data_IF_435230845950
#
_entry.id   IF_435230845950
#
_cell.length_a   1.000
_cell.length_b   1.000
_cell.length_c   1.000
_cell.angle_alpha   90.00
_cell.angle_beta   90.00
_cell.angle_gamma   90.00
#
_symmetry.space_group_name_H-M   'P 1'
#
loop_
_entity.id
_entity.type
_entity.pdbx_description
1 polymer ?
#
# COMPACT_ATOMS: atom_id res chain seq x y z
N UNK A 1 -11.35 -7.35 33.33
CA UNK A 1 -9.86 -7.58 31.97
C UNK A 1 -10.84 -7.14 31.08
N UNK A 2 -10.29 -6.30 30.66
CA UNK A 2 -10.79 -4.99 29.28
C UNK A 2 -10.36 -5.77 27.76
N UNK A 3 -11.29 -6.62 27.98
CA UNK A 3 -11.09 -7.32 26.04
C UNK A 3 -11.10 -5.68 25.07
N UNK A 4 -10.16 -5.28 25.05
CA UNK A 4 -9.84 -4.10 23.76
C UNK A 4 -10.61 -5.34 22.44
N UNK A 5 -11.53 -5.54 22.34
CA UNK A 5 -12.12 -5.67 20.86
C UNK A 5 -12.17 -4.60 19.79
N UNK A 6 -10.55 -4.63 19.27
CA UNK A 6 -10.42 -3.92 18.28
C UNK A 6 -11.37 -4.00 17.04
N UNK A 7 -12.43 -3.58 17.05
CA UNK A 7 -13.35 -3.53 16.01
C UNK A 7 -12.88 -3.18 14.92
N UNK A 8 -12.84 -4.52 13.89
CA UNK A 8 -12.16 -3.95 12.95
C UNK A 8 -13.70 -3.89 11.69
N UNK A 9 -13.44 -3.16 10.35
CA UNK A 9 -14.21 -2.48 9.88
C UNK A 9 -13.81 -2.95 8.43
N UNK A 10 -14.42 -3.43 7.64
CA UNK A 10 -14.35 -3.76 6.12
C UNK A 10 -13.48 -2.61 5.57
N UNK A 11 -12.57 -2.29 4.87
CA UNK A 11 -12.32 -1.13 3.94
C UNK A 11 -12.99 -1.03 2.98
N UNK A 12 -13.84 -2.17 2.60
CA UNK A 12 -14.55 -1.66 1.19
C UNK A 12 -15.80 -0.96 1.40
N UNK A 13 -16.74 -1.70 2.64
CA UNK A 13 -18.00 -1.10 2.67
C UNK A 13 -18.51 -0.73 4.50
N UNK A 14 -17.21 -0.52 4.53
CA UNK A 14 -17.13 0.09 6.07
C UNK A 14 -18.28 -0.85 7.26
N UNK A 15 -18.37 -2.12 6.90
CA UNK A 15 -18.92 -3.11 7.75
C UNK A 15 -17.93 -3.87 9.02
N UNK A 16 -18.99 -3.85 10.03
CA UNK A 16 -17.82 -4.45 11.13
C UNK A 16 -17.62 -5.98 10.44
N UNK A 17 -16.64 -6.31 10.60
CA UNK A 17 -15.89 -7.79 10.69
C UNK A 17 -15.61 -8.21 11.66
N UNK A 18 -16.94 -9.24 12.16
CA UNK A 18 -17.17 -10.05 13.48
C UNK A 18 -16.46 -10.97 13.62
N UNK A 19 -15.55 -11.49 13.12
CA UNK A 19 -14.63 -12.55 12.65
C UNK A 19 -13.65 -11.91 12.20
N UNK A 20 -12.14 -12.30 12.27
CA UNK A 20 -10.92 -12.02 11.44
C UNK A 20 -10.80 -13.26 10.93
N UNK A 21 -11.43 -13.57 9.67
CA UNK A 21 -11.34 -14.50 8.48
C UNK A 21 -10.84 -14.57 7.34
N UNK A 22 -11.41 -13.12 6.81
CA UNK A 22 -10.18 -12.66 5.72
C UNK A 22 -9.44 -11.96 5.79
N UNK A 23 -8.01 -11.96 6.49
CA UNK A 23 -6.69 -11.01 6.67
C UNK A 23 -6.20 -10.98 4.80
N UNK A 24 -5.84 -9.96 4.74
CA UNK A 24 -5.07 -9.34 3.03
C UNK A 24 -4.28 -8.10 3.97
N UNK A 25 -3.26 -8.99 3.99
CA UNK A 25 -2.09 -8.05 4.27
C UNK A 25 -2.19 -6.78 5.17
N UNK A 26 -2.97 -7.79 6.53
CA UNK A 26 -3.15 -6.89 7.89
C UNK A 26 -4.42 -6.70 7.64
N UNK A 27 -5.27 -6.02 6.84
CA UNK A 27 -6.32 -5.38 6.65
C UNK A 27 -7.42 -6.89 6.84
N UNK A 28 -8.56 -6.76 7.39
CA UNK A 28 -10.19 -7.38 7.43
C UNK A 28 -10.87 -6.71 6.81
N UNK A 29 -11.68 -7.83 5.84
CA UNK A 29 -12.88 -8.21 5.46
C UNK A 29 -13.86 -8.15 5.61
N UNK A 30 -15.30 -8.21 5.39
CA UNK A 30 -15.96 -8.73 6.05
C UNK A 30 -16.50 -10.37 5.35
N UNK A 31 -16.13 -10.23 3.83
CA UNK A 31 -16.09 -11.06 2.75
C UNK A 31 -14.96 -11.58 1.84
N UNK A 32 -14.99 -12.46 1.52
CA UNK A 32 -13.65 -13.04 0.35
C UNK A 32 -13.62 -12.01 -0.98
N UNK A 33 -14.77 -11.64 -1.52
CA UNK A 33 -14.91 -10.86 -2.50
C UNK A 33 -14.56 -9.43 -2.11
N UNK A 34 -14.74 -9.09 -1.11
CA UNK A 34 -13.89 -7.53 -0.73
C UNK A 34 -12.67 -8.11 -0.50
N UNK A 35 -11.90 -9.00 -0.11
CA UNK A 35 -10.93 -9.11 0.39
C UNK A 35 -9.67 -9.18 -1.21
N UNK A 36 -10.90 -9.72 -1.80
CA UNK A 36 -10.00 -9.91 -3.14
C UNK A 36 -9.91 -8.34 -3.98
N UNK A 37 -11.17 -7.95 -3.92
CA UNK A 37 -11.00 -6.28 -4.55
C UNK A 37 -10.22 -5.27 -3.73
N UNK A 38 -9.73 -5.70 -2.43
CA UNK A 38 -8.71 -4.72 -1.61
C UNK A 38 -7.23 -5.27 -1.98
N UNK A 39 -7.19 -6.61 -2.31
CA UNK A 39 -5.81 -7.18 -2.77
C UNK A 39 -5.56 -6.70 -4.80
N UNK A 40 -6.92 -6.18 -5.25
CA UNK A 40 -6.26 -5.63 -6.63
C UNK A 40 -6.25 -4.03 -6.78
N UNK A 41 -7.01 -3.42 -5.66
CA UNK A 41 -6.75 -1.98 -5.36
C UNK A 41 -5.37 -1.71 -4.74
N UNK A 42 -4.95 -2.49 -4.02
CA UNK A 42 -3.78 -2.42 -3.47
C UNK A 42 -2.62 -2.57 -4.55
N UNK A 43 -2.50 -3.69 -5.51
CA UNK A 43 -1.87 -4.38 -6.46
C UNK A 43 -1.57 -3.24 -7.48
N UNK A 44 -2.89 -2.59 -7.87
CA UNK A 44 -2.52 -0.94 -8.80
C UNK A 44 -2.18 -0.14 -8.33
N UNK A 45 -2.61 0.14 -7.04
CA UNK A 45 -1.62 1.37 -6.12
C UNK A 45 -0.30 1.59 -6.10
N UNK A 46 0.15 -0.15 -5.97
CA UNK A 46 1.58 -0.62 -5.71
C UNK A 46 2.15 -0.44 -6.91
N UNK A 47 1.63 -0.91 -7.98
CA UNK A 47 2.21 -0.62 -9.39
C UNK A 47 2.28 0.71 -10.12
N UNK A 48 1.17 1.50 -9.57
CA UNK A 48 1.56 3.22 -9.92
C UNK A 48 2.18 3.91 -8.75
N UNK A 49 2.51 3.29 -7.78
CA UNK A 49 3.51 3.79 -6.69
C UNK A 49 5.15 3.54 -7.19
N UNK A 50 5.03 2.33 -7.46
CA UNK A 50 6.46 1.70 -8.10
C UNK A 50 6.94 2.36 -9.41
N UNK A 51 6.00 3.48 -9.97
CA UNK A 51 6.59 4.10 -11.26
C UNK A 51 8.01 4.70 -10.71
N UNK A 52 8.74 4.73 -11.23
CA UNK A 52 10.00 5.10 -10.72
C UNK A 52 10.10 6.27 -10.83
N UNK A 53 9.98 7.03 -9.43
CA UNK A 53 10.85 8.62 -9.20
C UNK A 53 11.67 8.59 -10.45
N UNK A 54 11.42 9.26 -11.64
CA UNK A 54 12.74 9.93 -12.03
C UNK A 54 14.04 9.61 -11.40
N UNK A 55 15.19 8.76 -11.57
CA UNK A 55 16.51 8.45 -11.23
C UNK A 55 16.84 10.11 -10.80
N UNK A 56 17.07 10.89 -9.78
CA UNK A 56 18.03 11.98 -9.95
C UNK A 56 19.48 11.34 -10.51
N UNK A 57 19.47 11.33 -11.39
CA UNK A 57 21.21 11.51 -12.05
C UNK A 57 21.51 12.36 -10.86
N UNK A 58 22.96 11.61 -10.20
CA UNK A 58 23.85 12.36 -9.97
C UNK A 58 24.52 13.13 -10.99
N UNK A 59 24.37 14.63 -10.77
CA UNK A 59 24.66 15.56 -11.65
C UNK A 59 26.00 15.45 -12.01
N UNK A 60 26.69 14.97 -12.72
CA UNK A 60 28.11 15.40 -12.71
C UNK A 60 28.62 16.32 -12.97
N UNK A 61 29.55 16.90 -12.35
CA UNK A 61 29.56 18.19 -12.57
C UNK A 61 30.45 18.77 -13.81
N UNK A 62 30.34 19.40 -14.54
CA UNK A 62 30.70 19.50 -16.01
C UNK A 62 32.70 19.78 -15.94
N UNK A 63 32.94 18.57 -16.11
CA UNK A 63 34.71 19.31 -16.53
C UNK A 63 35.25 20.46 -16.90
N UNK A 64 35.26 21.25 -16.27
CA UNK A 64 36.20 22.09 -16.12
C UNK A 64 37.70 21.97 -16.19
N UNK A 65 38.10 21.67 -17.69
CA UNK A 65 39.53 21.66 -17.59
C UNK A 65 40.24 23.12 -18.44
N UNK A 66 40.69 23.75 -17.65
CA UNK A 66 41.72 24.71 -18.20
C UNK A 66 42.67 24.40 -17.96
N UNK A 67 42.73 25.79 -19.79
CA UNK A 67 43.67 26.73 -20.19
C UNK A 67 45.10 26.13 -20.77
N UNK A 68 45.15 25.81 -22.17
CA UNK A 68 46.63 26.17 -22.55
C UNK A 68 47.14 26.90 -23.21
#
# INVERSE_FOLDING_TARGET
MAIETTEKYCPICGKQVAEPTFNRFGEWACSEAHADEYVKETRAQKMRAAAPAPEQQPQRPPRQMRGG
#
